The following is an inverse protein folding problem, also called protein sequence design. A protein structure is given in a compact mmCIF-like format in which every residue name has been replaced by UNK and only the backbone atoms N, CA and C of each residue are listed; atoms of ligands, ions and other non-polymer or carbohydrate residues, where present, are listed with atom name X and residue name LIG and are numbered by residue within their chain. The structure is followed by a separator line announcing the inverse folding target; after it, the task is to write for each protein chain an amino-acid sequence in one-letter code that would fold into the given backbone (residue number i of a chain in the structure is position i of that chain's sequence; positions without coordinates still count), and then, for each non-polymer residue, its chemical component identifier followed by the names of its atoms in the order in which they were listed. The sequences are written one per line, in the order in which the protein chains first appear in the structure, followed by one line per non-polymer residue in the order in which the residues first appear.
data_IF_486772220029
#
_entry.id   IF_486772220029
#
_cell.length_a   1.000
_cell.length_b   1.000
_cell.length_c   1.000
_cell.angle_alpha   90.00
_cell.angle_beta   90.00
_cell.angle_gamma   90.00
#
_symmetry.space_group_name_H-M   'P 1'
#
loop_
_entity.id
_entity.type
_entity.pdbx_description
1 polymer ?
#
# COMPACT_ATOMS: atom_id res chain seq x y z
N UNK A 1 6.99 -2.69 18.19
CA UNK A 1 6.53 -3.32 16.71
C UNK A 1 7.48 -2.89 16.12
N UNK A 2 8.11 -3.84 15.53
CA UNK A 2 9.14 -3.20 14.18
C UNK A 2 8.36 -3.35 12.74
N UNK A 3 8.07 -2.35 11.49
CA UNK A 3 7.22 -2.14 10.87
C UNK A 3 8.00 -1.76 9.77
N UNK A 4 7.53 -2.21 8.36
CA UNK A 4 8.68 -1.59 6.86
C UNK A 4 7.34 -1.27 6.18
N UNK A 5 7.68 -0.07 5.61
CA UNK A 5 6.64 1.02 4.40
C UNK A 5 7.75 1.26 3.56
N UNK A 6 6.99 1.30 2.16
CA UNK A 6 7.81 2.00 0.89
C UNK A 6 6.90 2.90 0.53
N UNK A 7 7.61 4.10 1.04
CA UNK A 7 7.32 5.52 0.53
C UNK A 7 8.29 5.87 -0.14
N UNK A 8 7.79 7.31 -0.91
CA UNK A 8 8.65 8.14 -1.12
C UNK A 8 9.47 9.37 -0.53
N UNK A 9 9.07 9.62 1.15
CA UNK A 9 9.18 10.87 2.43
C UNK A 9 9.31 9.64 3.37
N UNK A 10 10.05 10.13 4.62
CA UNK A 10 9.44 9.84 5.90
C UNK A 10 8.06 9.21 6.11
N UNK A 11 7.73 11.22 6.56
CA UNK A 11 6.17 11.82 6.79
C UNK A 11 5.51 10.59 5.80
N UNK A 12 5.12 10.53 4.45
CA UNK A 12 4.38 9.10 3.73
C UNK A 12 4.87 7.97 4.51
N UNK A 13 5.61 7.80 4.82
CA UNK A 13 5.70 5.76 5.75
C UNK A 13 5.32 6.21 6.73
N UNK A 14 5.23 7.11 7.82
CA UNK A 14 4.67 7.57 9.20
C UNK A 14 3.09 7.37 8.72
N UNK A 15 2.65 8.29 8.01
CA UNK A 15 1.10 8.14 7.81
C UNK A 15 0.77 6.91 7.18
N UNK A 16 1.47 5.73 6.57
CA UNK A 16 0.55 4.62 6.06
C UNK A 16 1.17 3.58 7.37
N UNK A 17 1.73 4.03 8.50
CA UNK A 17 2.36 3.63 9.60
C UNK A 17 0.93 3.57 10.41
N UNK A 18 0.71 4.84 10.88
CA UNK A 18 -0.78 5.22 11.31
C UNK A 18 -1.86 4.48 10.66
N UNK A 19 -2.14 3.83 9.64
CA UNK A 19 -2.95 3.83 8.77
C UNK A 19 -3.33 2.23 9.07
N UNK A 20 -1.94 1.58 9.00
CA UNK A 20 -1.74 0.39 9.51
C UNK A 20 -2.24 -0.04 10.73
N UNK A 21 -1.97 0.49 11.66
CA UNK A 21 -2.52 0.40 12.79
C UNK A 21 -3.31 0.77 13.35
N UNK A 22 -4.15 1.43 12.60
CA UNK A 22 -5.61 2.08 12.61
C UNK A 22 -6.56 0.54 12.19
N UNK A 23 -5.83 0.42 11.18
CA UNK A 23 -6.80 -0.84 10.29
C UNK A 23 -6.53 -2.00 10.92
N UNK A 24 -5.48 -2.72 11.49
CA UNK A 24 -5.23 -4.00 11.99
C UNK A 24 -5.46 -4.08 13.08
N UNK A 25 -4.92 -3.06 14.12
CA UNK A 25 -5.05 -3.02 15.49
C UNK A 25 -5.50 -2.57 16.12
N UNK A 26 -6.69 -1.48 15.87
CA UNK A 26 -7.53 -0.52 16.24
C UNK A 26 -6.62 0.59 16.76
N UNK A 27 -5.50 0.63 16.73
CA UNK A 27 -4.87 1.70 17.36
C UNK A 27 -4.94 3.38 16.79
N UNK A 28 -5.19 4.64 18.08
CA UNK A 28 -5.46 5.18 17.67
C UNK A 28 -4.27 6.18 17.68
N UNK A 29 -4.16 7.32 16.50
CA UNK A 29 -2.92 8.23 17.00
C UNK A 29 -2.67 8.41 17.91
N UNK A 30 -2.99 8.89 19.11
CA UNK A 30 -2.23 9.10 20.42
C UNK A 30 -1.79 8.11 21.00
N UNK A 31 -2.20 6.56 20.70
CA UNK A 31 -2.04 5.96 21.69
C UNK A 31 -0.63 5.18 20.78
N UNK A 32 -0.27 5.69 19.70
CA UNK A 32 0.98 5.12 18.78
C UNK A 32 2.02 6.35 19.30
N UNK A 33 3.63 5.28 19.52
CA UNK A 33 4.54 6.51 19.95
C UNK A 33 5.71 5.62 18.72
N UNK A 34 6.14 6.67 18.09
CA UNK A 34 6.92 6.18 17.30
C UNK A 34 8.53 6.34 17.91
N UNK A 35 8.84 5.21 18.34
CA UNK A 35 10.71 5.71 18.90
C UNK A 35 11.98 5.90 17.56
N UNK A 36 11.56 5.45 16.61
CA UNK A 36 13.22 5.55 15.58
C UNK A 36 12.18 5.33 14.39
N UNK A 37 12.74 6.15 13.33
CA UNK A 37 12.45 5.53 11.70
C UNK A 37 13.57 5.62 10.95
N UNK A 38 14.01 5.45 10.67
CA UNK A 38 15.48 5.04 9.17
C UNK A 38 14.93 4.04 8.01
N UNK A 39 15.81 4.63 7.09
CA UNK A 39 15.41 3.86 5.33
C UNK A 39 16.48 2.95 5.94
N UNK A 40 16.18 2.02 5.01
CA UNK A 40 16.65 1.00 4.97
C UNK A 40 17.52 1.28 3.07
N UNK A 41 19.01 1.55 3.24
CA UNK A 41 19.67 1.32 2.19
C UNK A 41 19.83 0.00 1.32
N UNK A 42 19.67 -1.03 2.41
CA UNK A 42 20.02 -2.11 1.66
C UNK A 42 19.06 -3.00 1.65
N UNK A 43 19.21 -3.89 0.51
CA UNK A 43 17.68 -4.61 -0.20
C UNK A 43 17.92 -5.96 1.32
N UNK A 44 18.91 -6.08 1.32
CA UNK A 44 19.35 -7.37 2.05
C UNK A 44 18.60 -7.05 3.80
N UNK A 45 18.39 -5.71 4.21
CA UNK A 45 18.27 -5.52 5.33
C UNK A 45 16.62 -5.42 5.48
N UNK A 46 15.56 -5.85 4.49
CA UNK A 46 14.54 -5.87 4.46
C UNK A 46 13.75 -7.08 5.14
N UNK A 47 12.97 -7.34 5.86
CA UNK A 47 12.58 -8.61 6.35
C UNK A 47 11.33 -9.08 5.86
N UNK A 48 10.34 -7.91 5.65
CA UNK A 48 8.86 -8.13 5.35
C UNK A 48 8.87 -8.65 4.44
N UNK A 49 8.47 -10.34 3.92
CA UNK A 49 8.12 -10.87 2.62
C UNK A 49 7.14 -9.99 2.03
N UNK A 50 6.19 -9.49 2.05
CA UNK A 50 5.34 -8.69 1.44
C UNK A 50 6.44 -7.56 0.85
N UNK A 51 7.24 -6.98 1.06
CA UNK A 51 8.17 -5.63 0.90
C UNK A 51 9.25 -6.54 -0.09
N UNK A 52 9.74 -7.63 0.46
CA UNK A 52 10.41 -8.20 -0.59
C UNK A 52 10.55 -8.48 -1.71
N UNK A 53 9.07 -8.93 -2.26
CA UNK A 53 8.49 -9.42 -3.87
C UNK A 53 9.15 -7.93 -4.45
N UNK A 54 8.65 -6.74 -4.23
CA UNK A 54 8.54 -5.91 -4.44
C UNK A 54 10.18 -4.91 -5.02
N UNK A 55 10.82 -6.01 -4.93
CA UNK A 55 12.74 -6.03 -4.92
C UNK A 55 13.18 -6.38 -5.77
N UNK A 56 12.45 -7.16 -6.59
CA UNK A 56 12.50 -7.80 -7.76
C UNK A 56 12.95 -7.19 -8.88
N UNK A 57 14.12 -7.39 -9.50
CA UNK A 57 14.85 -6.64 -10.78
C UNK A 57 13.66 -7.28 -12.17
N UNK A 58 13.40 -5.83 -12.27
CA UNK A 58 12.52 -6.51 -14.10
C UNK A 58 10.92 -7.04 -13.63
N UNK A 59 10.03 -6.63 -12.50
CA UNK A 59 9.08 -6.97 -12.01
C UNK A 59 7.90 -6.42 -13.07
N UNK A 60 7.38 -7.17 -13.11
CA UNK A 60 6.13 -6.99 -14.20
C UNK A 60 4.54 -8.25 -13.62
N UNK A 61 3.44 -7.91 -13.58
CA UNK A 61 2.74 -8.26 -13.24
C UNK A 61 1.28 -7.35 -13.74
N UNK A 62 0.58 -8.21 -14.66
CA UNK A 62 -0.81 -7.54 -14.95
C UNK A 62 -1.71 -7.27 -13.66
N UNK A 63 -2.65 -6.71 -14.36
CA UNK A 63 -3.66 -6.07 -13.75
C UNK A 63 -5.07 -7.10 -13.94
N UNK A 64 -5.35 -7.59 -13.43
CA UNK A 64 -6.57 -8.98 -13.83
C UNK A 64 -7.92 -8.40 -13.75
N UNK A 65 -7.85 -7.36 -13.20
CA UNK A 65 -9.21 -7.00 -12.81
C UNK A 65 -9.33 -5.13 -12.81
N UNK A 66 -10.03 -4.52 -13.53
CA UNK A 66 -9.73 -2.86 -13.75
C UNK A 66 -11.52 -2.47 -13.36
N UNK A 67 -11.49 -2.06 -12.50
CA UNK A 67 -12.95 -1.56 -12.13
C UNK A 67 -12.74 -0.38 -12.99
N UNK A 68 -13.63 0.54 -13.68
CA UNK A 68 -13.54 1.38 -14.44
C UNK A 68 -14.08 2.45 -13.47
N UNK A 69 -13.73 3.79 -12.73
CA UNK A 69 -14.08 5.04 -11.98
C UNK A 69 -15.57 5.02 -12.54
N UNK A 70 -15.90 5.41 -13.55
CA UNK A 70 -17.17 6.26 -14.69
C UNK A 70 -18.22 4.96 -14.47
N UNK A 71 -18.16 3.76 -13.97
CA UNK A 71 -18.75 2.43 -13.79
C UNK A 71 -19.69 3.47 -12.64
N UNK A 72 -20.68 3.42 -12.79
CA UNK A 72 -21.74 4.06 -11.48
C UNK A 72 -21.94 5.53 -11.30
N UNK A 73 -21.48 6.30 -12.39
CA UNK A 73 -21.42 7.83 -12.74
C UNK A 73 -22.95 8.13 -13.02
N UNK A 74 -23.18 7.06 -14.26
CA UNK A 74 -24.40 7.34 -14.31
C UNK A 74 -25.76 6.32 -13.78
N UNK A 75 -26.30 6.17 -13.38
CA UNK A 75 -27.84 5.95 -13.10
C UNK A 75 -28.35 4.31 -13.87
N UNK A 76 -28.47 4.98 -15.65
CA UNK A 76 -28.67 3.84 -16.65
C UNK A 76 -27.78 4.22 -17.15
N UNK A 77 -27.50 2.82 -18.17
CA UNK A 77 -26.67 2.52 -19.37
C UNK A 77 -27.10 1.82 -19.83
N UNK A 78 -27.08 1.51 -21.41
CA UNK A 78 -27.32 0.91 -22.24
C UNK A 78 -26.43 -0.78 -22.65
N UNK A 79 -25.29 -0.71 -22.26
CA UNK A 79 -23.91 -1.71 -22.09
C UNK A 79 -23.47 -1.65 -20.84
N UNK A 80 -23.09 -3.35 -20.57
CA UNK A 80 -22.09 -3.35 -19.26
C UNK A 80 -20.84 -2.77 -19.25
N UNK A 81 -20.48 -2.40 -18.55
CA UNK A 81 -18.65 -1.85 -18.65
C UNK A 81 -17.54 -3.39 -18.81
N UNK A 82 -17.23 -3.60 -19.42
CA UNK A 82 -15.90 -4.28 -18.97
C UNK A 82 -14.61 -3.89 -18.20
N UNK A 83 -14.27 -5.08 -18.02
CA UNK A 83 -13.20 -5.09 -16.40
C UNK A 83 -11.96 -5.42 -17.09
N UNK A 84 -12.01 -6.04 -18.22
CA UNK A 84 -10.91 -6.81 -18.63
C UNK A 84 -10.49 -6.11 -20.22
N UNK A 85 -9.26 -5.88 -20.17
CA UNK A 85 -8.14 -4.60 -20.99
C UNK A 85 -6.68 -5.54 -21.19
#
# INVERSE_FOLDING_TARGET
MYKEYRGMTRTDAVEALYQDMAARHRSRFRSIHILKVVELEKTDDVKRPYMKQLLTKNLKFPLPHRVPKTAGQKLFVGKRPSTFF
#
